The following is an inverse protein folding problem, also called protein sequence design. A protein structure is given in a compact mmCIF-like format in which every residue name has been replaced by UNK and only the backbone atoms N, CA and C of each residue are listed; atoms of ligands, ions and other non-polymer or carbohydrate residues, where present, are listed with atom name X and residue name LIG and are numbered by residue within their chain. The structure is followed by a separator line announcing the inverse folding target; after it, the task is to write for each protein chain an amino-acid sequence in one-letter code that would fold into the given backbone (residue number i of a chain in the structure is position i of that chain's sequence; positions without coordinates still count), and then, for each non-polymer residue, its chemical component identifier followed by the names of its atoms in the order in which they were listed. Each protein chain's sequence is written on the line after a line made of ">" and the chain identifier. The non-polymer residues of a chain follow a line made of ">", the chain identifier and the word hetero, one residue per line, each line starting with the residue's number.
data_IF_475551642798
#
_entry.id   IF_475551642798
#
_cell.length_a   1.000
_cell.length_b   1.000
_cell.length_c   1.000
_cell.angle_alpha   90.00
_cell.angle_beta   90.00
_cell.angle_gamma   90.00
#
_symmetry.space_group_name_H-M   'P 1'
#
loop_
_entity.id
_entity.type
_entity.pdbx_description
1 polymer ?
#
# COMPACT_ATOMS: atom_id res chain seq x y z
N UNK A 1 19.42 22.54 -20.71
CA UNK A 1 19.90 21.41 -19.66
C UNK A 1 19.83 21.81 -18.06
N UNK A 2 19.02 20.65 -17.44
CA UNK A 2 19.62 19.34 -17.31
C UNK A 2 17.82 18.31 -17.45
N UNK A 3 18.30 17.77 -18.52
CA UNK A 3 16.92 16.53 -18.69
C UNK A 3 17.25 15.59 -17.56
N UNK A 4 16.57 15.92 -16.32
CA UNK A 4 16.51 14.90 -14.98
C UNK A 4 15.84 14.11 -15.59
N UNK A 5 16.29 12.65 -16.24
CA UNK A 5 15.55 11.36 -16.47
C UNK A 5 15.15 10.76 -15.09
N UNK A 6 14.22 10.81 -14.87
CA UNK A 6 13.94 9.93 -13.23
C UNK A 6 13.77 8.46 -13.82
N UNK A 7 14.56 8.32 -13.65
CA UNK A 7 14.91 6.53 -13.88
C UNK A 7 14.23 6.19 -12.49
N UNK A 8 13.12 5.43 -12.85
CA UNK A 8 12.49 4.61 -12.15
C UNK A 8 13.23 3.45 -11.71
N UNK A 9 13.59 3.59 -10.22
CA UNK A 9 14.32 2.84 -8.95
C UNK A 9 13.66 1.56 -8.63
N UNK A 10 13.87 0.41 -8.69
CA UNK A 10 13.29 -0.61 -7.81
C UNK A 10 14.13 -0.24 -6.20
N UNK A 11 13.04 -0.34 -5.93
CA UNK A 11 13.27 -0.36 -4.43
C UNK A 11 13.47 -1.82 -3.41
N UNK A 12 14.64 -1.62 -3.12
CA UNK A 12 15.47 -2.90 -2.76
C UNK A 12 15.42 -2.82 -1.00
N UNK A 13 14.60 -3.63 0.08
CA UNK A 13 14.67 -2.85 1.26
C UNK A 13 15.68 -3.90 1.89
N UNK A 14 16.43 -2.97 3.21
CA UNK A 14 17.49 -2.82 4.24
C UNK A 14 17.32 -4.46 4.70
N UNK A 15 18.09 -5.38 4.34
CA UNK A 15 18.32 -6.38 4.77
C UNK A 15 17.96 -7.62 3.83
N UNK A 16 17.18 -7.18 2.81
CA UNK A 16 17.00 -8.20 1.91
C UNK A 16 18.10 -9.23 1.83
N UNK A 17 17.95 -10.51 1.15
CA UNK A 17 18.80 -11.38 0.88
C UNK A 17 20.19 -10.63 -0.40
N UNK A 18 21.10 -11.11 -0.16
CA UNK A 18 22.41 -10.64 -1.02
C UNK A 18 22.07 -11.17 -2.42
N UNK A 19 21.81 -11.92 -2.67
CA UNK A 19 21.93 -12.86 -3.75
C UNK A 19 20.59 -12.37 -5.00
N UNK A 20 19.14 -11.92 -4.01
CA UNK A 20 18.27 -11.50 -4.30
C UNK A 20 18.20 -9.52 -4.67
N UNK A 21 18.88 -9.36 -3.64
CA UNK A 21 19.36 -8.01 -3.95
C UNK A 21 20.30 -7.51 -5.33
N UNK A 22 20.86 -8.67 -5.59
CA UNK A 22 22.11 -8.27 -6.81
C UNK A 22 21.37 -8.38 -7.94
N UNK A 23 20.62 -9.93 -7.94
CA UNK A 23 19.16 -9.98 -9.16
C UNK A 23 18.66 -8.71 -9.03
N UNK A 24 17.72 -8.18 -8.44
CA UNK A 24 17.28 -7.15 -8.55
C UNK A 24 18.39 -5.75 -9.19
N UNK A 25 19.11 -5.69 -8.88
CA UNK A 25 20.04 -5.01 -9.29
C UNK A 25 20.62 -5.05 -10.92
N UNK A 26 21.02 -5.97 -10.99
CA UNK A 26 20.82 -6.67 -12.43
C UNK A 26 19.79 -6.10 -13.45
N UNK A 27 18.61 -6.57 -12.71
CA UNK A 27 17.34 -6.77 -13.60
C UNK A 27 17.08 -5.31 -13.87
N UNK A 28 17.28 -3.93 -12.88
CA UNK A 28 17.06 -2.59 -12.71
C UNK A 28 18.38 -2.32 -14.56
N UNK A 29 19.37 -2.80 -14.41
CA UNK A 29 20.53 -2.53 -15.34
C UNK A 29 19.80 -2.93 -17.43
N UNK A 30 18.81 -4.28 -16.81
CA UNK A 30 18.76 -4.31 -18.21
C UNK A 30 17.28 -4.25 -18.61
N UNK A 31 16.54 -3.94 -17.56
CA UNK A 31 14.85 -4.25 -17.74
C UNK A 31 14.02 -2.62 -18.44
N UNK A 32 15.02 -1.46 -18.88
CA UNK A 32 14.93 -0.55 -19.78
C UNK A 32 13.98 -0.45 -20.87
N UNK A 33 14.31 -1.85 -22.03
CA UNK A 33 13.65 -1.97 -23.22
C UNK A 33 12.46 -3.04 -23.01
N UNK A 34 12.09 -3.77 -21.85
CA UNK A 34 11.41 -4.63 -21.40
C UNK A 34 9.82 -4.34 -20.78
N UNK A 35 8.90 -4.64 -20.97
CA UNK A 35 7.59 -4.46 -20.87
C UNK A 35 6.53 -5.11 -20.60
N UNK A 36 5.81 -5.38 -20.19
CA UNK A 36 4.70 -6.46 -20.11
C UNK A 36 4.27 -6.47 -22.06
N UNK A 37 3.88 -5.29 -22.35
CA UNK A 37 2.97 -5.66 -23.74
C UNK A 37 3.86 -5.80 -24.86
N UNK A 38 5.77 -5.27 -24.32
CA UNK A 38 6.58 -5.58 -25.29
C UNK A 38 6.54 -6.97 -26.09
N UNK A 39 6.25 -7.36 -27.47
CA UNK A 39 6.48 -8.69 -28.17
C UNK A 39 7.87 -9.08 -27.93
N UNK A 40 8.50 -7.85 -28.42
CA UNK A 40 10.37 -8.36 -28.26
C UNK A 40 11.27 -8.45 -27.26
N UNK A 41 10.24 -7.51 -26.56
CA UNK A 41 11.34 -7.82 -24.87
C UNK A 41 10.21 -7.81 -23.94
N UNK A 42 9.56 -8.90 -23.60
CA UNK A 42 9.01 -9.31 -22.95
C UNK A 42 9.13 -9.62 -21.32
N UNK A 43 8.85 -8.56 -20.59
CA UNK A 43 9.15 -8.42 -18.78
C UNK A 43 9.45 -9.50 -17.93
N UNK A 44 8.42 -10.41 -18.24
CA UNK A 44 8.49 -11.93 -17.69
C UNK A 44 9.72 -12.68 -18.07
N UNK A 45 9.97 -12.76 -19.44
CA UNK A 45 11.64 -13.05 -19.82
C UNK A 45 12.52 -12.74 -18.44
N UNK A 46 12.64 -11.43 -18.51
CA UNK A 46 13.69 -10.94 -18.26
C UNK A 46 13.65 -11.34 -16.80
N UNK A 47 12.49 -11.61 -15.82
CA UNK A 47 12.05 -12.61 -14.77
C UNK A 47 12.77 -13.50 -14.59
N UNK A 48 12.21 -14.67 -15.20
CA UNK A 48 13.24 -15.69 -15.31
C UNK A 48 14.52 -15.97 -15.21
N UNK A 49 15.26 -14.78 -16.48
CA UNK A 49 16.25 -14.87 -17.12
C UNK A 49 17.46 -14.62 -15.58
N UNK A 50 16.75 -13.62 -14.34
CA UNK A 50 17.72 -12.82 -13.95
C UNK A 50 17.29 -13.07 -12.42
N UNK A 51 15.99 -13.36 -12.23
CA UNK A 51 15.37 -13.17 -10.54
C UNK A 51 14.93 -14.77 -10.60
N UNK A 52 14.57 -15.02 -11.42
CA UNK A 52 14.47 -17.14 -11.42
C UNK A 52 15.63 -17.57 -10.40
N UNK A 53 16.50 -17.72 -10.57
CA UNK A 53 17.85 -17.94 -10.01
C UNK A 53 17.75 -17.83 -8.81
N UNK A 54 18.27 -16.68 -8.85
CA UNK A 54 18.38 -15.74 -6.93
C UNK A 54 17.16 -16.29 -6.21
N UNK A 55 15.30 -16.32 -6.43
CA UNK A 55 15.01 -16.83 -5.88
C UNK A 55 15.15 -18.26 -5.49
N UNK A 56 15.00 -19.05 -6.82
CA UNK A 56 15.24 -20.69 -6.41
C UNK A 56 16.21 -20.89 -5.40
N UNK A 57 17.56 -20.22 -5.58
CA UNK A 57 18.56 -20.16 -4.61
C UNK A 57 18.66 -20.26 -2.86
N UNK A 58 17.44 -18.71 -3.06
CA UNK A 58 17.14 -18.25 -1.84
C UNK A 58 16.35 -19.26 -0.95
N UNK A 59 15.74 -19.88 -1.35
CA UNK A 59 14.10 -20.91 -1.49
C UNK A 59 15.08 -22.28 -0.99
N UNK A 60 15.67 -22.59 -1.57
CA UNK A 60 16.54 -24.21 -1.22
C UNK A 60 17.51 -23.26 0.20
N UNK A 61 17.77 -22.23 0.31
CA UNK A 61 18.58 -22.01 1.91
C UNK A 61 17.43 -22.10 2.85
N UNK A 62 16.35 -22.22 2.40
CA UNK A 62 15.30 -21.59 3.69
C UNK A 62 14.74 -22.95 4.67
N UNK A 63 13.99 -23.11 5.91
CA UNK A 63 13.70 -23.95 6.28
C UNK A 63 12.15 -25.08 5.68
N UNK A 64 11.82 -25.72 5.53
CA UNK A 64 10.73 -25.67 4.74
C UNK A 64 9.69 -25.18 5.34
N UNK A 65 9.24 -24.60 6.79
CA UNK A 65 8.35 -24.04 7.16
C UNK A 65 7.57 -22.79 6.43
N UNK A 66 9.27 -22.08 5.76
CA UNK A 66 8.76 -20.95 5.27
C UNK A 66 8.48 -21.48 3.51
N UNK A 67 8.33 -22.53 3.16
CA UNK A 67 7.74 -22.57 1.98
C UNK A 67 5.99 -22.45 1.52
N UNK A 68 5.75 -22.24 2.48
CA UNK A 68 3.84 -21.98 2.48
C UNK A 68 3.69 -21.09 2.31
N UNK A 69 4.58 -20.00 2.56
CA UNK A 69 4.74 -17.89 2.41
C UNK A 69 5.91 -17.57 1.25
N UNK A 70 5.55 -18.47 0.10
CA UNK A 70 6.39 -18.00 -1.15
C UNK A 70 5.57 -18.72 -2.37
N UNK A 71 5.11 -17.91 -3.48
CA UNK A 71 4.35 -18.67 -4.38
C UNK A 71 5.10 -19.81 -5.38
N UNK A 72 4.64 -21.10 -5.78
CA UNK A 72 5.03 -21.99 -5.79
C UNK A 72 6.32 -22.62 -4.83
N UNK A 73 6.48 -22.39 -3.67
CA UNK A 73 7.66 -22.80 -3.49
C UNK A 73 6.78 -24.32 -2.52
N UNK A 74 8.07 -25.20 -2.95
CA UNK A 74 7.67 -26.84 -2.27
C UNK A 74 6.90 -27.48 -3.46
N UNK A 75 6.37 -26.85 -5.25
CA UNK A 75 5.94 -27.24 -6.01
C UNK A 75 6.45 -27.27 -7.07
N UNK A 76 7.75 -26.51 -7.32
CA UNK A 76 9.25 -26.67 -8.24
C UNK A 76 8.92 -25.84 -9.40
N UNK A 77 7.82 -24.72 -9.22
CA UNK A 77 7.51 -23.99 -10.03
C UNK A 77 7.96 -22.47 -9.82
N UNK A 78 8.75 -22.40 -10.92
CA UNK A 78 9.25 -21.01 -10.88
C UNK A 78 8.75 -19.93 -10.53
N UNK A 79 9.62 -18.71 -9.88
CA UNK A 79 8.40 -17.41 -9.46
C UNK A 79 7.70 -17.08 -10.84
N UNK A 80 9.13 -16.33 -11.86
CA UNK A 80 8.11 -16.60 -13.42
C UNK A 80 6.80 -17.08 -13.92
N UNK A 81 7.42 -18.32 -13.34
CA UNK A 81 6.21 -19.07 -14.35
C UNK A 81 4.92 -18.59 -13.55
N UNK A 82 4.61 -18.22 -12.59
CA UNK A 82 3.30 -18.43 -11.96
C UNK A 82 2.73 -16.71 -12.03
N UNK A 83 3.85 -15.98 -12.59
CA UNK A 83 3.69 -14.48 -12.96
C UNK A 83 2.94 -14.84 -14.25
N UNK A 84 3.14 -16.03 -14.96
CA UNK A 84 2.95 -16.11 -16.58
C UNK A 84 0.88 -16.40 -16.13
N UNK A 85 0.91 -17.31 -15.19
CA UNK A 85 -0.30 -18.00 -15.02
C UNK A 85 -1.30 -17.29 -14.42
N UNK A 86 -0.49 -16.21 -13.48
CA UNK A 86 -1.84 -14.81 -13.03
C UNK A 86 -1.46 -13.93 -12.97
N UNK A 87 -0.66 -13.22 -13.97
CA UNK A 87 -0.51 -12.04 -14.34
C UNK A 87 0.05 -11.64 -13.22
N UNK A 88 1.01 -10.36 -13.29
CA UNK A 88 1.88 -9.65 -12.27
C UNK A 88 0.96 -8.84 -11.59
N UNK A 89 -0.54 -8.38 -12.00
CA UNK A 89 -0.93 -7.49 -10.76
C UNK A 89 -1.28 -8.62 -9.57
N UNK A 90 -2.15 -9.82 -9.87
CA UNK A 90 -2.63 -10.99 -8.72
C UNK A 90 -1.32 -11.39 -8.43
N UNK A 91 0.00 -11.51 -8.93
CA UNK A 91 1.19 -12.15 -8.08
C UNK A 91 1.42 -10.92 -7.22
N UNK A 92 1.22 -9.29 -7.28
CA UNK A 92 1.33 -8.72 -5.80
C UNK A 92 0.76 -9.07 -5.28
N UNK A 93 -1.38 -9.16 -5.59
CA UNK A 93 -2.03 -9.70 -4.46
C UNK A 93 -1.40 -10.98 -3.83
N UNK A 94 -1.01 -11.82 -4.15
CA UNK A 94 -0.61 -12.89 -3.79
C UNK A 94 0.47 -13.10 -2.99
N UNK A 95 1.46 -12.78 -3.25
CA UNK A 95 2.71 -12.58 -2.77
C UNK A 95 2.68 -11.66 -0.95
N UNK A 96 1.55 -10.37 -1.20
CA UNK A 96 1.29 -9.71 -0.26
C UNK A 96 0.59 -10.45 0.80
N UNK A 97 -0.30 -11.40 0.60
CA UNK A 97 -1.55 -12.27 0.98
C UNK A 97 -0.55 -13.36 1.82
N UNK A 98 0.68 -13.89 1.46
CA UNK A 98 1.40 -14.89 1.98
C UNK A 98 2.64 -14.69 2.84
N UNK A 99 3.29 -13.01 2.35
CA UNK A 99 4.02 -12.51 3.56
C UNK A 99 3.06 -12.01 5.27
N UNK A 100 1.39 -11.57 4.58
CA UNK A 100 0.73 -11.37 6.07
C UNK A 100 0.69 -12.75 6.85
N UNK A 101 0.86 -13.65 6.44
CA UNK A 101 -0.04 -14.88 7.12
C UNK A 101 1.53 -15.53 7.67
N UNK A 102 2.85 -15.06 6.74
CA UNK A 102 4.24 -15.64 7.75
C UNK A 102 3.99 -14.71 8.64
N UNK A 103 3.84 -12.87 8.88
CA UNK A 103 4.00 -12.02 9.73
C UNK A 103 3.02 -12.66 11.00
N UNK A 104 1.80 -13.06 10.90
CA UNK A 104 0.75 -13.64 11.37
C UNK A 104 1.22 -14.79 12.40
N UNK A 105 1.84 -15.86 11.64
CA UNK A 105 1.71 -17.20 11.61
C UNK A 105 3.32 -17.59 12.42
N UNK A 106 4.25 -17.53 11.64
CA UNK A 106 5.33 -17.69 12.00
C UNK A 106 6.58 -16.42 12.52
N UNK A 107 6.59 -15.72 11.96
CA UNK A 107 7.65 -14.51 12.19
C UNK A 107 7.83 -13.99 14.07
N UNK A 108 8.86 -14.55 14.50
CA UNK A 108 9.60 -14.60 15.82
C UNK A 108 10.53 -13.15 15.94
N UNK A 109 10.25 -11.97 14.35
CA UNK A 109 11.19 -11.35 14.54
C UNK A 109 13.08 -11.37 14.72
N UNK A 110 13.34 -12.58 14.36
CA UNK A 110 14.78 -13.26 14.23
C UNK A 110 15.32 -12.48 13.23
N UNK A 111 16.79 -12.95 13.22
CA UNK A 111 17.17 -11.92 11.97
C UNK A 111 16.94 -12.53 10.84
N UNK A 112 16.69 -14.00 10.94
CA UNK A 112 16.21 -14.62 9.88
C UNK A 112 14.65 -13.73 8.98
N UNK A 113 13.92 -14.00 10.13
CA UNK A 113 12.50 -13.87 9.73
C UNK A 113 12.71 -12.42 9.20
N UNK A 114 13.62 -11.34 9.56
CA UNK A 114 13.41 -10.31 9.20
C UNK A 114 13.88 -10.26 7.37
N UNK A 115 15.06 -10.76 7.33
CA UNK A 115 15.94 -10.95 5.94
C UNK A 115 14.81 -11.65 5.00
N UNK A 116 14.15 -12.80 5.72
CA UNK A 116 12.65 -13.34 4.63
C UNK A 116 11.32 -12.25 4.14
N UNK A 117 11.04 -11.28 5.57
CA UNK A 117 10.12 -10.69 5.62
C UNK A 117 10.68 -9.21 4.60
N UNK A 118 12.07 -8.75 4.13
CA UNK A 118 12.62 -7.73 3.88
C UNK A 118 12.94 -8.53 1.99
N UNK A 119 12.94 -9.59 2.10
CA UNK A 119 13.34 -10.37 0.48
C UNK A 119 12.13 -10.26 -0.21
N UNK A 120 10.60 -11.01 0.29
CA UNK A 120 9.65 -11.18 0.32
C UNK A 120 9.39 -9.28 -0.39
N UNK A 121 9.24 -8.39 0.43
CA UNK A 121 8.90 -7.11 -0.03
C UNK A 121 9.77 -6.19 -1.01
N UNK A 122 11.11 -6.74 -1.22
CA UNK A 122 11.73 -6.55 -2.25
C UNK A 122 11.16 -6.71 -3.61
N UNK A 123 10.94 -8.23 -3.66
CA UNK A 123 10.32 -9.08 -4.58
C UNK A 123 8.98 -8.59 -4.96
N UNK A 124 8.12 -8.39 -4.11
CA UNK A 124 6.67 -7.57 -4.14
C UNK A 124 6.89 -6.20 -5.11
N UNK A 125 8.06 -5.25 -4.50
CA UNK A 125 8.51 -4.12 -5.34
C UNK A 125 8.70 -4.72 -6.77
N UNK A 126 9.62 -5.02 -6.82
CA UNK A 126 9.98 -5.28 -8.18
C UNK A 126 9.18 -5.55 -9.25
N UNK A 127 8.10 -6.80 -8.68
CA UNK A 127 6.88 -7.11 -9.29
C UNK A 127 5.32 -6.26 -9.34
N UNK A 128 5.91 -5.18 -8.60
CA UNK A 128 4.44 -4.31 -8.55
C UNK A 128 5.24 -3.21 -9.51
N UNK A 129 6.41 -3.01 -9.70
CA UNK A 129 7.18 -2.31 -10.65
C UNK A 129 7.12 -2.51 -12.35
N UNK A 130 7.42 -3.56 -12.43
CA UNK A 130 7.04 -4.47 -13.44
C UNK A 130 5.60 -4.22 -14.07
N UNK A 131 4.63 -4.53 -13.46
CA UNK A 131 2.99 -4.28 -13.43
C UNK A 131 3.10 -2.73 -14.10
N UNK A 132 3.82 -1.98 -13.46
CA UNK A 132 3.39 -0.18 -13.67
C UNK A 132 4.24 -0.34 -15.11
N UNK A 133 5.10 -0.74 -15.47
CA UNK A 133 6.56 -0.51 -16.72
C UNK A 133 5.86 -0.45 -17.86
N UNK A 134 5.73 0.88 -18.44
CA UNK A 134 5.28 1.04 -19.85
C UNK A 134 6.40 0.90 -21.12
N UNK A 135 6.29 0.58 -21.90
CA UNK A 135 6.79 0.62 -23.33
C UNK A 135 6.90 1.87 -23.91
N UNK A 136 8.68 2.26 -23.85
CA UNK A 136 9.20 3.34 -24.66
C UNK A 136 8.29 3.75 -25.82
N UNK A 137 7.59 3.17 -26.77
CA UNK A 137 6.83 3.66 -27.56
C UNK A 137 5.14 3.50 -27.22
N UNK A 138 4.98 4.05 -26.49
CA UNK A 138 3.01 4.14 -26.58
C UNK A 138 3.22 5.54 -27.04
N UNK A 139 3.09 5.39 -28.28
CA UNK A 139 2.44 6.70 -28.86
C UNK A 139 1.16 7.20 -27.58
N UNK A 140 0.46 8.30 -27.23
CA UNK A 140 -0.45 8.46 -26.84
C UNK A 140 -1.13 8.79 -28.30
N UNK A 141 -2.62 7.74 -28.12
CA UNK A 141 -3.56 7.75 -28.72
C UNK A 141 -4.35 9.07 -28.93
N UNK A 142 -4.43 9.93 -30.44
CA UNK A 142 -4.79 11.12 -30.39
C UNK A 142 -6.07 11.04 -29.57
N UNK A 143 -6.36 12.04 -28.42
CA UNK A 143 -7.20 12.42 -27.89
C UNK A 143 -7.70 11.83 -26.47
N UNK A 144 -6.24 11.21 -26.16
CA UNK A 144 -6.55 10.52 -24.92
C UNK A 144 -5.80 11.39 -23.77
N UNK A 145 -5.92 12.61 -22.69
CA UNK A 145 -5.64 13.04 -21.61
C UNK A 145 -4.22 12.72 -21.15
N UNK A 146 -3.17 12.57 -21.14
CA UNK A 146 -2.16 12.12 -20.61
C UNK A 146 -2.89 12.16 -18.70
N UNK A 147 -3.71 12.63 -18.14
CA UNK A 147 -4.58 12.29 -16.94
C UNK A 147 -5.28 10.96 -16.82
N UNK A 148 -5.85 10.51 -18.38
CA UNK A 148 -6.17 9.22 -17.96
C UNK A 148 -5.47 8.07 -17.44
N UNK A 149 -3.68 8.52 -18.14
CA UNK A 149 -3.37 7.21 -18.16
C UNK A 149 -2.80 6.81 -16.52
N UNK A 150 -3.06 8.03 -16.03
CA UNK A 150 -2.68 7.23 -14.51
C UNK A 150 -3.89 6.17 -13.98
N UNK A 151 -3.61 4.84 -14.24
CA UNK A 151 -4.28 3.92 -13.56
C UNK A 151 -4.82 3.77 -12.21
N UNK A 152 -4.59 4.64 -11.42
CA UNK A 152 -4.95 4.40 -9.55
C UNK A 152 -4.95 6.39 -9.63
N UNK A 153 -5.72 7.34 -9.95
CA UNK A 153 -6.48 8.66 -9.63
C UNK A 153 -7.48 7.92 -8.05
N UNK A 154 -6.79 7.72 -7.32
CA UNK A 154 -7.88 7.26 -5.80
C UNK A 154 -8.59 8.94 -5.50
N UNK A 155 -9.54 8.46 -4.99
CA UNK A 155 -10.51 9.40 -4.26
C UNK A 155 -9.25 10.81 -3.35
N UNK A 156 -9.85 11.80 -3.57
CA UNK A 156 -9.05 13.10 -2.96
C UNK A 156 -9.20 12.66 -1.05
N UNK A 157 -10.80 11.95 -0.44
CA UNK A 157 -11.03 11.90 0.46
C UNK A 157 -10.82 10.39 0.90
N UNK A 158 -10.55 9.18 0.10
CA UNK A 158 -9.85 7.75 0.60
C UNK A 158 -9.57 7.44 -0.43
N UNK A 159 -9.40 5.44 0.05
CA UNK A 159 -8.74 5.19 -0.42
C UNK A 159 -9.40 4.04 -2.14
N UNK A 160 -10.81 4.99 -2.05
CA UNK A 160 -11.45 4.13 -3.51
C UNK A 160 -10.61 5.02 -4.80
N UNK A 161 -10.78 4.44 -5.58
CA UNK A 161 -10.70 4.81 -7.15
C UNK A 161 -11.37 6.17 -7.22
N UNK A 162 -11.35 7.05 -7.89
CA UNK A 162 -11.69 7.83 -8.61
C UNK A 162 -12.92 7.13 -9.71
N UNK A 163 -14.06 7.68 -9.60
CA UNK A 163 -15.05 7.35 -10.42
C UNK A 163 -14.73 7.24 -12.19
N UNK A 164 -13.60 8.18 -12.43
CA UNK A 164 -13.03 7.89 -13.83
C UNK A 164 -12.21 6.72 -13.82
N UNK A 165 -11.18 6.60 -12.34
CA UNK A 165 -10.11 5.66 -12.82
C UNK A 165 -10.99 4.26 -12.65
N UNK A 166 -11.85 4.14 -11.97
CA UNK A 166 -12.98 3.03 -11.56
C UNK A 166 -13.69 1.98 -12.96
N UNK A 167 -13.76 3.66 -13.88
CA UNK A 167 -14.42 2.99 -14.95
C UNK A 167 -13.47 2.51 -15.62
N UNK A 168 -12.19 3.20 -15.93
CA UNK A 168 -10.82 2.67 -16.89
C UNK A 168 -10.29 1.18 -16.33
N UNK A 169 -10.32 1.23 -15.17
CA UNK A 169 -10.37 -0.68 -14.85
C UNK A 169 -11.44 -1.45 -15.32
N UNK A 170 -12.66 -1.46 -15.30
CA UNK A 170 -13.60 -1.99 -15.83
C UNK A 170 -13.48 -2.19 -17.43
N UNK A 171 -12.78 -1.21 -18.11
CA UNK A 171 -12.60 -1.00 -19.54
C UNK A 171 -11.31 -1.97 -19.64
N UNK A 172 -10.54 -1.72 -18.86
CA UNK A 172 -9.48 -2.84 -19.23
C UNK A 172 -9.57 -4.20 -18.69
N UNK A 173 -10.53 -4.35 -17.95
CA UNK A 173 -10.60 -5.78 -17.64
C UNK A 173 -11.47 -6.45 -18.93
N UNK A 174 -11.91 -5.79 -19.86
CA UNK A 174 -12.81 -6.21 -21.40
C UNK A 174 -14.63 -6.17 -20.56
N UNK A 175 -15.17 -5.86 -19.16
CA UNK A 175 -16.16 -6.43 -19.20
C UNK A 175 -17.21 -5.23 -19.75
N UNK A 176 -16.87 -4.52 -20.72
CA UNK A 176 -17.54 -3.22 -20.96
C UNK A 176 -17.55 -3.40 -22.53
N UNK A 177 -19.25 -3.40 -23.28
CA UNK A 177 -18.98 -3.46 -24.78
C UNK A 177 -19.30 -2.23 -25.14
N UNK A 178 -18.38 -1.71 -26.60
CA UNK A 178 -18.78 0.06 -26.98
C UNK A 178 -20.01 0.47 -26.99
N UNK A 179 -21.24 -0.25 -26.72
CA UNK A 179 -22.21 0.46 -26.41
C UNK A 179 -22.48 1.22 -24.90
N UNK A 180 -22.49 0.33 -23.93
CA UNK A 180 -22.19 1.17 -22.29
C UNK A 180 -21.01 2.11 -22.34
N UNK A 181 -20.27 2.22 -23.21
CA UNK A 181 -18.38 2.75 -23.19
C UNK A 181 -19.63 4.19 -23.75
N UNK A 182 -20.03 4.45 -25.00
CA UNK A 182 -20.61 5.69 -25.16
C UNK A 182 -21.70 5.78 -24.14
N UNK A 183 -22.56 5.18 -23.64
CA UNK A 183 -23.31 5.96 -22.05
C UNK A 183 -22.60 6.12 -21.29
N UNK A 184 -21.41 5.65 -20.39
CA UNK A 184 -20.55 5.66 -19.88
C UNK A 184 -19.87 7.27 -19.74
N UNK A 185 -19.59 7.57 -21.26
CA UNK A 185 -19.16 8.92 -21.63
C UNK A 185 -20.03 9.85 -21.76
N UNK A 186 -21.33 9.57 -21.15
CA UNK A 186 -22.09 11.09 -21.08
C UNK A 186 -22.52 11.13 -19.64
N UNK A 187 -21.86 10.47 -18.48
CA UNK A 187 -21.94 10.55 -17.51
C UNK A 187 -20.39 11.17 -17.11
N UNK A 188 -20.30 12.63 -17.08
CA UNK A 188 -19.08 13.16 -16.41
C UNK A 188 -18.44 12.53 -14.63
N UNK A 189 -18.06 11.77 -15.51
CA UNK A 189 -16.64 10.97 -14.48
C UNK A 189 -15.87 11.65 -13.30
N UNK A 190 -16.27 12.31 -12.31
CA UNK A 190 -15.12 12.58 -11.68
C UNK A 190 -13.79 11.87 -11.37
N UNK A 191 -12.80 12.65 -12.26
CA UNK A 191 -11.49 12.80 -11.99
C UNK A 191 -11.01 12.74 -10.28
N UNK A 192 -11.52 13.25 -9.80
CA UNK A 192 -11.00 13.30 -7.98
C UNK A 192 -11.74 12.71 -7.30
N UNK A 193 -13.29 12.27 -7.74
CA UNK A 193 -13.71 11.34 -6.20
C UNK A 193 -14.17 9.88 -7.21
N UNK A 194 -14.44 9.08 -5.79
CA UNK A 194 -15.03 8.43 -5.96
C UNK A 194 -16.55 8.36 -6.02
N UNK A 195 -17.31 7.67 -6.09
CA UNK A 195 -19.01 7.63 -6.43
C UNK A 195 -18.96 8.09 -5.01
N UNK A 196 -19.09 7.80 -4.15
CA UNK A 196 -19.57 7.89 -2.35
C UNK A 196 -18.95 9.10 -1.84
N UNK A 197 -17.86 9.91 -2.74
CA UNK A 197 -17.80 10.95 -2.35
C UNK A 197 -17.71 12.14 -3.57
N UNK A 198 -18.94 11.71 -4.55
CA UNK A 198 -18.85 12.52 -5.80
C UNK A 198 -19.83 13.96 -5.08
N UNK A 199 -19.45 15.14 -5.35
CA UNK A 199 -20.11 16.59 -4.89
C UNK A 199 -21.76 16.08 -4.79
N UNK A 200 -22.50 16.43 -5.80
CA UNK A 200 -23.71 15.88 -6.18
C UNK A 200 -24.20 14.59 -6.12
N UNK A 201 -25.52 14.01 -6.29
CA UNK A 201 -25.70 12.70 -6.36
C UNK A 201 -26.62 12.94 -7.34
N UNK A 202 -26.82 11.15 -8.29
CA UNK A 202 -27.27 11.83 -9.20
C UNK A 202 -28.96 12.35 -9.33
N UNK A 203 -29.37 12.08 -8.36
CA UNK A 203 -30.94 12.95 -8.18
C UNK A 203 -30.37 14.26 -8.24
N UNK A 204 -29.25 15.09 -8.49
CA UNK A 204 -28.71 16.04 -8.23
C UNK A 204 -28.53 17.28 -7.15
N UNK A 205 -28.80 16.13 -5.79
CA UNK A 205 -28.82 16.60 -4.51
C UNK A 205 -27.10 16.62 -4.08
N UNK A 206 -27.00 17.70 -3.28
CA UNK A 206 -25.73 17.39 -2.32
C UNK A 206 -25.53 16.23 -1.57
N UNK A 207 -24.37 16.07 -1.65
CA UNK A 207 -24.10 14.57 -1.28
C UNK A 207 -23.59 14.95 0.25
N UNK A 208 -23.91 14.37 1.51
CA UNK A 208 -23.99 14.49 3.10
C UNK A 208 -22.38 14.07 3.11
N UNK A 209 -21.71 12.60 2.35
CA UNK A 209 -20.16 12.09 2.35
C UNK A 209 -19.32 13.43 2.52
N UNK A 210 -19.42 13.95 0.55
CA UNK A 210 -18.79 14.43 0.59
C UNK A 210 -18.49 15.89 1.23
N UNK A 211 -19.67 16.49 2.34
CA UNK A 211 -19.59 17.10 2.67
C UNK A 211 -19.07 17.15 4.33
N UNK A 212 -18.52 15.93 4.41
CA UNK A 212 -18.42 15.75 5.94
C UNK A 212 -16.96 15.34 5.82
N UNK A 213 -16.73 14.94 4.38
CA UNK A 213 -14.99 14.38 4.23
C UNK A 213 -14.66 15.86 4.20
N UNK A 214 -14.85 16.59 3.01
CA UNK A 214 -14.54 17.88 2.88
C UNK A 214 -14.17 18.55 4.51
N UNK A 215 -14.76 18.50 5.78
CA UNK A 215 -14.83 19.47 6.43
C UNK A 215 -13.64 18.61 7.36
N UNK A 216 -13.27 17.40 7.23
CA UNK A 216 -12.16 16.84 7.52
C UNK A 216 -10.73 16.42 6.62
N UNK A 217 -10.87 16.45 5.33
CA UNK A 217 -10.08 16.96 5.00
C UNK A 217 -8.55 17.07 5.39
N UNK A 218 -8.61 18.18 6.04
CA UNK A 218 -7.35 18.33 6.67
C UNK A 218 -6.70 17.18 7.71
N UNK A 219 -7.57 17.06 8.12
CA UNK A 219 -6.98 15.78 9.61
C UNK A 219 -6.76 14.90 8.81
N UNK A 220 -7.63 14.40 7.45
CA UNK A 220 -7.73 13.18 6.76
C UNK A 220 -5.41 13.45 6.53
N UNK A 221 -5.59 14.28 5.47
CA UNK A 221 -4.21 14.45 4.77
C UNK A 221 -3.18 14.54 5.50
N UNK A 222 -3.16 14.82 7.02
CA UNK A 222 -2.54 14.44 7.70
C UNK A 222 -1.98 13.51 8.65
N UNK A 223 -3.09 12.31 9.14
CA UNK A 223 -3.11 11.57 9.30
C UNK A 223 -2.32 10.34 8.49
N UNK A 224 -2.71 11.08 7.20
CA UNK A 224 -2.37 9.84 5.70
C UNK A 224 -0.67 10.14 5.89
N UNK A 225 -0.32 11.26 6.30
CA UNK A 225 1.03 11.82 6.04
C UNK A 225 1.97 10.70 7.54
N UNK A 226 1.51 11.09 8.17
CA UNK A 226 1.82 10.26 9.58
C UNK A 226 1.91 8.41 9.09
N UNK A 227 0.81 8.30 8.61
CA UNK A 227 1.23 6.83 8.15
C UNK A 227 1.91 5.94 7.14
N UNK A 228 1.96 7.36 6.34
CA UNK A 228 3.41 7.30 4.93
C UNK A 228 4.06 7.09 5.65
N UNK A 229 4.68 8.03 6.49
CA UNK A 229 6.16 8.19 7.25
C UNK A 229 6.45 7.11 8.18
N UNK A 230 5.74 6.68 8.95
CA UNK A 230 5.81 5.60 9.99
C UNK A 230 5.69 3.91 9.15
N UNK A 231 5.01 4.11 8.19
CA UNK A 231 4.48 2.81 6.87
C UNK A 231 6.44 2.63 6.26
N UNK A 232 6.54 3.48 6.12
CA UNK A 232 8.24 4.07 5.36
C UNK A 232 9.34 2.99 5.89
N UNK A 233 9.25 3.42 7.62
CA UNK A 233 9.97 2.90 8.11
C UNK A 233 9.38 2.43 9.61
N UNK A 234 9.63 1.34 9.43
CA UNK A 234 8.50 0.67 10.43
C UNK A 234 9.15 0.17 11.82
N UNK A 235 10.72 0.44 11.60
CA UNK A 235 11.61 0.04 12.85
C UNK A 235 11.66 1.04 14.13
N UNK A 236 11.02 2.41 13.70
CA UNK A 236 11.51 3.59 14.98
C UNK A 236 10.30 4.72 14.58
N UNK A 237 9.72 4.67 16.34
CA UNK A 237 8.51 5.80 16.19
C UNK A 237 8.84 7.37 14.60
N UNK A 238 8.74 7.19 14.03
CA UNK A 238 9.06 8.59 13.26
C UNK A 238 7.64 9.17 12.35
N UNK A 239 6.42 9.22 13.06
CA UNK A 239 5.86 9.51 12.54
C UNK A 239 5.54 11.50 12.19
N UNK A 240 6.49 12.14 12.58
CA UNK A 240 6.90 13.24 12.59
C UNK A 240 5.78 14.22 13.37
N UNK A 241 4.76 13.68 13.83
CA UNK A 241 4.43 14.24 15.35
C UNK A 241 4.52 15.65 15.43
N UNK A 242 5.82 15.67 16.27
CA UNK A 242 6.24 16.62 16.74
C UNK A 242 6.34 16.20 18.31
N UNK A 243 5.07 15.31 18.49
CA UNK A 243 5.02 14.73 19.69
C UNK A 243 5.67 12.96 19.78
N UNK A 244 6.14 13.04 20.69
CA UNK A 244 6.88 11.49 21.22
C UNK A 244 5.71 10.84 21.61
N UNK A 245 4.51 10.54 22.34
CA UNK A 245 3.77 9.56 22.83
C UNK A 245 2.88 10.05 21.30
N UNK A 246 2.64 11.01 20.44
CA UNK A 246 1.81 10.40 19.10
C UNK A 246 2.94 9.73 18.06
N UNK A 247 4.05 9.82 17.99
CA UNK A 247 5.18 8.86 16.92
C UNK A 247 5.09 7.85 17.34
N UNK A 248 4.96 7.73 18.98
CA UNK A 248 4.90 6.42 19.36
C UNK A 248 3.33 5.54 19.47
N UNK A 249 2.30 5.99 19.30
CA UNK A 249 0.90 5.54 18.54
C UNK A 249 1.28 4.82 17.36
N UNK A 250 1.67 6.15 16.62
CA UNK A 250 2.15 4.88 15.05
C UNK A 250 2.81 4.13 15.12
N UNK A 251 3.57 4.14 15.88
CA UNK A 251 4.86 3.29 15.82
C UNK A 251 4.22 1.51 16.11
N UNK A 252 3.37 1.69 17.10
CA UNK A 252 2.76 0.56 17.64
C UNK A 252 1.33 -0.15 17.21
N UNK A 253 0.58 1.09 16.32
CA UNK A 253 -0.38 0.99 15.37
C UNK A 253 0.17 0.55 14.40
N UNK A 254 1.43 0.35 13.88
CA UNK A 254 1.93 0.22 12.65
C UNK A 254 2.08 -1.36 12.61
N UNK A 255 2.92 -1.69 13.55
CA UNK A 255 3.63 -2.75 14.71
C UNK A 255 2.14 -3.76 14.42
N UNK A 256 0.81 -3.38 14.66
CA UNK A 256 0.40 -4.47 15.14
C UNK A 256 -0.84 -4.81 13.54
N UNK A 257 -0.20 -4.04 12.50
CA UNK A 257 -0.55 -4.25 10.81
C UNK A 257 0.34 -4.64 10.02
N UNK A 258 -0.25 -5.40 8.95
CA UNK A 258 0.62 -6.19 7.69
C UNK A 258 0.45 -4.67 6.38
N UNK A 259 -0.27 -4.03 6.50
CA UNK A 259 -0.20 -2.54 5.86
C UNK A 259 1.76 -2.11 4.92
N UNK A 260 1.38 -2.40 3.78
CA UNK A 260 2.87 -1.76 3.44
C UNK A 260 2.76 -0.54 2.16
N UNK A 261 4.18 0.08 2.25
CA UNK A 261 4.07 1.65 1.70
C UNK A 261 3.33 1.47 0.41
N UNK A 262 3.26 0.13 -0.10
CA UNK A 262 2.98 -0.02 -1.49
C UNK A 262 1.47 -0.03 -1.42
N UNK A 263 0.67 -0.65 -0.12
CA UNK A 263 -0.82 -0.51 -0.14
C UNK A 263 -1.63 0.79 -0.30
N UNK A 264 -1.21 1.48 -0.71
CA UNK A 264 -1.76 3.41 -1.41
C UNK A 264 -3.34 3.60 -0.83
N UNK A 265 -4.21 2.14 -0.84
CA UNK A 265 -5.65 2.24 -1.01
C UNK A 265 -6.00 1.92 0.64
N UNK A 266 -5.49 1.25 1.23
CA UNK A 266 -5.19 0.57 2.57
C UNK A 266 -4.97 2.02 3.44
N UNK A 267 -3.87 2.35 3.29
CA UNK A 267 -3.35 3.51 4.37
C UNK A 267 -4.64 4.66 4.06
N UNK A 268 -4.75 5.62 2.84
CA UNK A 268 -5.56 6.21 2.93
C UNK A 268 -6.77 5.94 3.30
N UNK A 269 -7.23 4.74 3.22
CA UNK A 269 -8.99 4.08 3.83
C UNK A 269 -8.73 4.22 5.61
N UNK A 270 -7.06 3.55 5.87
CA UNK A 270 -6.96 4.16 7.25
C UNK A 270 -6.91 5.82 8.01
N UNK A 271 -5.99 6.33 7.16
CA UNK A 271 -6.36 7.59 7.49
C UNK A 271 -7.30 8.32 7.37
N UNK A 272 -8.45 7.78 6.67
CA UNK A 272 -10.24 8.48 6.59
C UNK A 272 -10.91 8.17 7.86
N UNK A 273 -10.59 6.81 8.21
CA UNK A 273 -11.23 6.08 9.70
C UNK A 273 -10.78 6.89 10.75
N UNK A 274 -9.39 7.41 10.75
CA UNK A 274 -8.87 8.13 11.69
C UNK A 274 -9.78 9.72 12.22
N UNK A 275 -9.79 10.08 10.85
CA UNK A 275 -10.16 11.18 10.59
C UNK A 275 -11.18 11.43 10.67
N UNK A 276 -12.35 10.50 10.63
CA UNK A 276 -14.34 10.31 10.52
C UNK A 276 -14.57 9.79 11.88
N UNK A 277 -13.27 9.11 12.81
CA UNK A 277 -13.57 8.37 14.38
C UNK A 277 -13.20 9.40 14.69
N UNK A 278 -12.78 10.54 14.26
CA UNK A 278 -12.17 12.17 15.90
C UNK A 278 -10.65 11.46 16.62
N UNK A 279 -9.96 10.69 15.85
CA UNK A 279 -8.93 9.92 16.43
C UNK A 279 -7.77 11.23 17.28
N UNK A 280 -7.97 12.03 17.89
CA UNK A 280 -7.48 13.24 18.50
C UNK A 280 -5.90 12.84 18.92
N UNK A 281 -5.12 13.73 19.15
CA UNK A 281 -3.57 13.23 19.51
C UNK A 281 -3.57 12.98 21.06
N UNK A 282 -4.30 13.97 21.42
CA UNK A 282 -4.40 13.45 22.70
C UNK A 282 -5.28 11.79 23.19
N UNK A 283 -6.33 11.78 22.19
CA UNK A 283 -6.72 10.03 22.13
C UNK A 283 -5.37 9.41 22.12
N UNK A 284 -4.54 9.63 20.79
CA UNK A 284 -3.58 8.79 20.92
C UNK A 284 -2.84 8.82 21.81
N UNK A 285 -1.95 9.54 22.40
CA UNK A 285 -1.07 10.05 23.89
C UNK A 285 -1.88 8.57 24.73
N UNK A 286 -3.56 8.43 25.25
CA UNK A 286 -4.30 7.80 26.19
C UNK A 286 -3.63 6.57 25.84
N UNK A 287 -4.02 6.40 24.64
CA UNK A 287 -3.68 4.79 24.13
C UNK A 287 -2.45 3.99 24.43
N UNK A 288 -0.96 5.46 23.66
CA UNK A 288 0.24 4.99 24.66
C UNK A 288 0.19 4.30 25.83
N UNK A 289 -0.20 5.72 26.40
CA UNK A 289 0.59 5.39 28.09
C UNK A 289 -0.56 4.00 28.97
N UNK A 290 -1.88 4.14 27.79
CA UNK A 290 -2.28 2.48 28.70
C UNK A 290 -1.44 1.29 27.78
N UNK A 291 -1.10 1.23 26.78
CA UNK A 291 -0.42 0.51 26.40
C UNK A 291 0.93 0.34 26.75
N UNK A 292 1.66 1.54 27.72
CA UNK A 292 2.83 1.25 28.55
C UNK A 292 2.14 0.68 29.51
N UNK A 293 0.87 0.42 30.51
CA UNK A 293 0.41 -0.05 31.66
C UNK A 293 0.06 0.88 32.71
N UNK A 294 0.39 2.24 32.32
CA UNK A 294 -0.13 3.47 32.87
C UNK A 294 -1.58 3.31 32.91
N UNK A 295 -2.68 3.28 34.55
CA UNK A 295 -3.84 3.24 35.01
C UNK A 295 -4.21 5.08 34.63
N UNK A 296 -5.65 4.96 34.63
CA UNK A 296 -6.15 5.86 34.51
C UNK A 296 -6.07 7.32 35.24
N UNK A 297 -5.42 7.22 36.46
CA UNK A 297 -5.11 8.12 37.47
C UNK A 297 -4.27 8.60 36.96
N UNK A 298 -2.96 7.76 36.69
CA UNK A 298 -1.80 8.17 36.30
C UNK A 298 -1.44 8.84 34.54
N UNK A 299 -2.33 8.18 33.89
CA UNK A 299 -2.38 9.25 32.47
C UNK A 299 -3.20 10.45 32.83
N UNK A 300 -4.46 10.60 34.12
CA UNK A 300 -4.77 11.90 34.07
C UNK A 300 -4.03 13.04 34.84
N UNK A 301 -2.82 12.36 35.36
CA UNK A 301 -1.64 13.50 36.04
C UNK A 301 -0.94 13.55 35.15
N UNK A 302 -0.05 12.45 34.21
CA UNK A 302 0.61 13.09 33.23
C UNK A 302 0.16 13.36 32.20
N UNK A 303 -1.03 13.81 31.90
CA UNK A 303 -1.85 14.31 30.66
C UNK A 303 -2.55 15.82 31.35
N UNK A 304 -2.23 16.00 32.26
CA UNK A 304 -2.84 17.54 33.36
C UNK A 304 -4.05 17.38 33.16
N UNK A 305 -5.42 16.55 32.98
CA UNK A 305 -6.51 16.39 32.47
C UNK A 305 -7.08 15.56 34.00
N UNK A 306 -8.60 15.34 33.85
CA UNK A 306 -9.67 14.73 34.77
C UNK A 306 -9.43 13.26 34.26
N UNK A 307 -9.05 12.34 35.48
CA UNK A 307 -9.55 11.09 35.64
C UNK A 307 -10.85 10.35 34.50
N UNK A 308 -12.10 11.31 34.82
CA UNK A 308 -13.02 10.92 34.02
C UNK A 308 -13.16 11.50 32.71
N UNK A 309 -12.50 12.68 32.44
CA UNK A 309 -12.12 12.88 30.81
C UNK A 309 -11.23 11.74 30.32
N UNK A 310 -10.15 11.26 31.17
CA UNK A 310 -9.52 10.05 30.33
C UNK A 310 -10.68 9.02 30.07
N UNK A 311 -11.23 8.53 30.77
CA UNK A 311 -11.93 7.47 30.80
C UNK A 311 -13.25 7.58 29.97
N UNK A 312 -13.76 8.47 29.57
CA UNK A 312 -15.04 9.48 28.32
C UNK A 312 -13.87 9.13 27.23
N UNK A 313 -13.08 9.77 26.97
CA UNK A 313 -11.96 9.73 25.94
C UNK A 313 -11.75 8.11 25.52
N UNK A 314 -11.40 7.43 26.09
CA UNK A 314 -11.10 5.80 25.78
C UNK A 314 -12.53 5.16 25.47
N UNK A 315 -13.32 5.35 26.13
CA UNK A 315 -14.67 4.87 25.91
C UNK A 315 -15.43 5.08 24.50
N UNK A 316 -14.85 6.21 24.26
CA UNK A 316 -15.26 7.00 22.92
C UNK A 316 -14.17 6.74 21.28
N UNK A 317 -13.29 5.71 22.14
CA UNK A 317 -12.25 5.08 20.61
C UNK A 317 -12.90 3.96 19.84
N UNK A 318 -12.96 4.21 18.86
CA UNK A 318 -12.92 2.95 17.91
C UNK A 318 -12.20 1.81 18.19
N UNK A 319 -12.87 0.27 18.48
CA UNK A 319 -12.39 -0.69 18.93
C UNK A 319 -10.79 -0.71 18.07
N UNK A 320 -10.64 -0.51 16.51
CA UNK A 320 -9.93 -1.12 16.03
C UNK A 320 -8.49 -0.15 15.82
N UNK A 321 -8.66 1.12 16.81
CA UNK A 321 -7.43 2.34 17.04
C UNK A 321 -6.89 1.47 18.22
N UNK A 322 -7.07 0.45 18.79
CA UNK A 322 -6.89 -0.11 20.48
C UNK A 322 -5.49 -0.72 19.79
N UNK A 323 -4.23 -0.60 20.79
CA UNK A 323 -3.02 -1.16 20.45
C UNK A 323 -3.10 -2.54 21.06
N UNK A 324 -2.83 -3.69 20.40
CA UNK A 324 -2.24 -5.13 20.91
C UNK A 324 -1.57 -4.69 22.02
N UNK A 325 -1.65 -5.55 23.00
CA UNK A 325 -0.56 -6.10 24.05
C UNK A 325 -0.17 -7.20 23.73
#
# INVERSE_FOLDING_TARGET
>A
MVDMKNESKIVIWENCDPLTSEAIKQFEQRWQPYSVSSRRYPIIRLIEEVIDPSVTAYMAALPASYSGYIPGAGTGVAFSAIIRLVGLEAMVRVQRQLLRQFIKTEDRQTPRDQRFVATLESLIGLVWDCACKRPKKSAPTNGVNLNSQRKHGFCDFCGNLTEFASFMATVADEQINDSELEEHRKFELSHQFCAEHRPKLANGEWNPAYRQAKRSHMRFKLELARLNHQCAKRSTPQAASGDPLVDSYFYHYMLAQTVQPADKAELRNQARLMADSKLSDRKKQMLVLQHSGFNQSEIARRLGIGRQAVSKALASIHEAFHLKQ
#
